data_IF_463021628613
#
_entry.id   IF_463021628613
#
_cell.length_a   1.000
_cell.length_b   1.000
_cell.length_c   1.000
_cell.angle_alpha   90.00
_cell.angle_beta   90.00
_cell.angle_gamma   90.00
#
_symmetry.space_group_name_H-M   'P 1'
#
loop_
_entity.id
_entity.type
_entity.pdbx_description
1 polymer ?
#
# COMPACT_ATOMS: atom_id res chain seq x y z
N UNK A 1 -0.89 17.07 10.23
CA UNK A 1 -0.24 16.48 9.12
C UNK A 1 -1.08 15.38 9.19
N UNK A 2 -2.00 14.57 7.83
CA UNK A 2 -2.65 13.70 8.50
C UNK A 2 -1.92 12.72 8.30
N UNK A 3 -1.05 12.57 8.22
CA UNK A 3 0.13 10.95 8.64
C UNK A 3 -0.17 10.57 10.15
N UNK A 4 -0.38 11.67 10.97
CA UNK A 4 0.11 11.86 12.41
C UNK A 4 -1.64 11.54 13.06
N UNK A 5 -2.65 11.55 12.00
CA UNK A 5 -4.04 11.34 12.46
C UNK A 5 -4.50 9.76 12.32
N UNK A 6 -3.55 8.87 11.05
CA UNK A 6 -3.79 7.54 11.04
C UNK A 6 -2.54 6.81 11.81
N UNK A 7 -1.77 7.27 12.04
CA UNK A 7 -0.40 6.71 12.50
C UNK A 7 -0.78 5.52 13.54
N UNK A 8 -1.88 5.67 14.18
CA UNK A 8 -2.06 4.68 15.33
C UNK A 8 -3.69 4.43 15.25
N UNK A 9 -4.17 4.37 14.10
CA UNK A 9 -4.97 3.71 13.86
C UNK A 9 -5.30 2.25 14.04
N UNK A 10 -4.21 1.62 13.59
CA UNK A 10 -4.29 0.00 13.91
C UNK A 10 -3.00 0.22 14.30
N UNK A 11 -3.40 -0.78 15.93
CA UNK A 11 -2.69 -1.16 16.84
C UNK A 11 -1.69 -2.00 17.11
N UNK A 12 -1.94 -2.79 16.49
CA UNK A 12 -1.11 -4.03 16.10
C UNK A 12 -0.02 -4.26 15.09
N UNK A 13 0.55 -4.84 14.47
CA UNK A 13 1.93 -5.19 14.01
C UNK A 13 2.08 -6.52 13.22
N UNK A 14 2.24 -6.99 12.34
CA UNK A 14 2.82 -8.34 11.60
C UNK A 14 3.53 -8.39 10.70
N UNK A 15 4.77 -9.26 10.83
CA UNK A 15 6.02 -9.48 9.59
C UNK A 15 6.01 -10.85 9.32
N UNK A 16 5.94 -11.14 8.70
CA UNK A 16 5.54 -12.81 8.08
C UNK A 16 7.00 -12.42 7.06
N UNK A 17 7.49 -13.65 6.78
CA UNK A 17 8.76 -13.75 5.97
C UNK A 17 8.76 -15.09 5.58
N UNK A 18 9.22 -15.11 4.22
CA UNK A 18 9.37 -16.63 3.90
C UNK A 18 10.90 -16.33 2.81
N UNK A 19 11.51 -17.55 2.48
CA UNK A 19 12.24 -18.04 1.59
C UNK A 19 11.97 -19.39 0.85
N UNK A 20 12.42 -19.33 -0.27
CA UNK A 20 12.26 -20.27 -1.14
C UNK A 20 13.27 -20.23 -2.00
N UNK A 21 13.62 -21.57 -3.31
CA UNK A 21 14.67 -21.34 -4.28
C UNK A 21 14.41 -20.83 -5.27
N UNK A 22 13.65 -19.78 -5.60
CA UNK A 22 13.59 -19.25 -6.41
C UNK A 22 14.75 -17.99 -6.82
N UNK A 23 15.30 -17.66 -8.09
CA UNK A 23 16.67 -17.10 -8.31
C UNK A 23 16.50 -16.01 -7.75
N UNK A 24 15.72 -15.26 -7.48
CA UNK A 24 15.48 -13.99 -6.81
C UNK A 24 15.74 -13.90 -5.38
N UNK A 25 15.74 -14.55 -4.64
CA UNK A 25 15.84 -15.12 -3.23
C UNK A 25 17.49 -15.44 -2.94
N UNK A 26 17.64 -15.96 -4.10
CA UNK A 26 19.65 -16.73 -4.44
C UNK A 26 20.21 -15.42 -4.44
N UNK A 27 19.95 -14.38 -6.10
CA UNK A 27 20.32 -13.90 -6.18
C UNK A 27 20.56 -12.45 -5.26
N UNK A 28 19.49 -12.04 -4.10
CA UNK A 28 19.29 -11.78 -3.06
C UNK A 28 20.15 -11.49 -1.94
N UNK A 29 20.35 -12.73 -1.87
CA UNK A 29 21.58 -13.38 -0.44
C UNK A 29 22.61 -13.55 -1.19
N UNK A 30 22.55 -13.63 -2.20
CA UNK A 30 24.63 -13.76 -2.75
C UNK A 30 25.13 -11.97 -2.59
N UNK A 31 24.36 -11.33 -3.03
CA UNK A 31 24.69 -9.99 -3.62
C UNK A 31 24.44 -8.91 -2.93
N UNK A 32 23.54 -9.15 -1.87
CA UNK A 32 22.71 -8.31 -0.74
C UNK A 32 22.00 -7.20 -1.60
N UNK A 33 21.27 -7.80 -2.45
CA UNK A 33 20.23 -6.95 -3.58
C UNK A 33 18.85 -6.70 -2.16
N UNK A 34 18.57 -5.47 -2.07
CA UNK A 34 17.25 -5.30 -1.50
C UNK A 34 16.19 -5.07 -2.81
N UNK A 35 15.14 -4.87 -2.43
CA UNK A 35 13.81 -4.74 -4.04
C UNK A 35 13.14 -4.33 -2.55
N UNK A 36 12.14 -3.53 -3.24
CA UNK A 36 10.81 -2.87 -2.66
C UNK A 36 10.04 -3.78 -3.52
N UNK A 37 8.84 -4.52 -2.97
CA UNK A 37 7.82 -5.39 -4.00
C UNK A 37 6.33 -4.41 -3.56
N UNK A 38 5.26 -4.44 -4.51
CA UNK A 38 4.12 -4.16 -5.09
C UNK A 38 3.32 -5.64 -4.85
N UNK A 39 2.61 -5.54 -4.51
CA UNK A 39 1.40 -6.64 -4.43
C UNK A 39 -0.06 -5.92 -5.55
N UNK A 40 -0.09 -6.41 -6.69
CA UNK A 40 -1.36 -6.10 -7.10
C UNK A 40 -2.58 -7.41 -7.24
N UNK A 41 -3.45 -6.82 -6.95
CA UNK A 41 -5.11 -7.98 -6.29
C UNK A 41 -5.63 -7.62 -8.01
N UNK A 42 -5.66 -8.97 -8.34
CA UNK A 42 -7.07 -8.72 -9.24
C UNK A 42 -7.96 -9.95 -8.85
N UNK A 43 -9.13 -10.23 -9.39
CA UNK A 43 -9.82 -10.81 -8.94
C UNK A 43 -9.55 -12.38 -8.91
N UNK A 44 -8.84 -13.06 -9.96
CA UNK A 44 -8.39 -14.00 -10.12
C UNK A 44 -6.88 -14.66 -9.44
N UNK A 45 -5.99 -13.78 -9.12
CA UNK A 45 -4.67 -13.82 -9.52
C UNK A 45 -3.47 -12.61 -8.47
N UNK A 46 -2.96 -12.87 -8.09
CA UNK A 46 -1.71 -11.88 -7.08
C UNK A 46 -0.18 -11.97 -8.26
N UNK A 47 -0.15 -10.17 -8.59
CA UNK A 47 1.08 -10.23 -9.18
C UNK A 47 2.10 -9.62 -8.74
N UNK A 48 3.12 -9.62 -8.61
CA UNK A 48 3.88 -9.00 -7.22
C UNK A 48 5.11 -8.50 -8.34
N UNK A 49 5.17 -6.98 -7.86
CA UNK A 49 6.49 -6.58 -8.78
C UNK A 49 7.11 -6.15 -7.93
N UNK A 50 9.02 -6.43 -8.56
CA UNK A 50 9.93 -6.41 -7.95
C UNK A 50 10.68 -5.03 -8.48
N UNK A 51 11.04 -4.28 -7.43
CA UNK A 51 11.88 -2.83 -7.79
C UNK A 51 13.31 -3.31 -7.27
N UNK A 52 14.11 -3.34 -8.30
CA UNK A 52 15.62 -3.42 -7.80
C UNK A 52 15.99 -2.53 -8.51
N UNK A 53 17.04 -1.39 -7.37
CA UNK A 53 17.34 -0.23 -7.53
C UNK A 53 18.67 -0.77 -9.19
N UNK A 54 18.81 0.73 -9.85
CA UNK A 54 19.55 0.22 -10.91
C UNK A 54 21.30 0.44 -10.11
N UNK A 55 22.01 0.17 -11.37
CA UNK A 55 23.21 -0.70 -10.50
C UNK A 55 23.28 -1.82 -10.03
N UNK A 56 22.75 -2.81 -9.80
CA UNK A 56 22.71 -4.35 -9.30
C UNK A 56 22.76 -4.98 -10.76
N UNK A 57 22.74 -4.03 -11.62
CA UNK A 57 23.03 -4.92 -13.03
C UNK A 57 24.36 -5.38 -13.39
N UNK A 58 25.31 -4.66 -12.29
CA UNK A 58 26.93 -4.53 -12.32
C UNK A 58 26.96 -6.26 -12.44
N UNK A 59 26.25 -6.75 -11.28
CA UNK A 59 26.73 -8.50 -11.30
C UNK A 59 26.11 -9.50 -12.28
N UNK A 60 26.83 -10.45 -13.07
CA UNK A 60 26.54 -10.93 -14.29
C UNK A 60 25.35 -11.82 -13.88
N UNK A 61 24.99 -12.71 -12.84
CA UNK A 61 23.73 -13.01 -12.44
C UNK A 61 22.33 -12.36 -12.09
N UNK A 62 23.08 -11.14 -11.64
CA UNK A 62 21.32 -9.94 -11.75
C UNK A 62 20.86 -9.68 -12.99
N UNK A 63 21.95 -9.67 -13.99
CA UNK A 63 21.47 -9.29 -15.30
C UNK A 63 21.14 -9.93 -15.89
N UNK A 64 21.44 -11.41 -15.98
CA UNK A 64 20.67 -12.93 -16.90
C UNK A 64 19.06 -12.61 -15.84
N UNK A 65 19.24 -12.99 -14.98
CA UNK A 65 18.02 -12.87 -14.05
C UNK A 65 17.19 -11.77 -14.77
N UNK A 66 17.47 -10.65 -14.72
CA UNK A 66 16.37 -9.19 -15.36
C UNK A 66 16.08 -9.52 -16.32
N UNK A 67 17.01 -10.09 -17.11
CA UNK A 67 16.98 -10.02 -18.94
C UNK A 67 16.24 -11.57 -18.78
N UNK A 68 15.83 -12.69 -18.47
CA UNK A 68 15.24 -13.20 -18.14
C UNK A 68 13.92 -13.67 -17.28
N UNK A 69 13.86 -12.25 -16.41
CA UNK A 69 12.16 -12.04 -16.17
C UNK A 69 11.48 -11.05 -17.20
N UNK A 70 12.53 -10.05 -18.06
CA UNK A 70 11.84 -9.67 -18.90
C UNK A 70 11.77 -7.87 -18.53
N UNK A 71 12.37 -7.97 -16.87
CA UNK A 71 12.34 -6.22 -16.42
C UNK A 71 12.48 -5.49 -17.29
N UNK A 72 11.96 -4.43 -16.79
CA UNK A 72 12.01 -2.83 -17.59
C UNK A 72 12.74 -1.76 -16.37
N UNK A 73 13.43 -1.00 -17.01
CA UNK A 73 13.96 -0.13 -16.85
C UNK A 73 12.67 0.97 -16.60
N UNK A 74 12.73 1.15 -15.24
CA UNK A 74 11.55 2.26 -15.10
C UNK A 74 12.10 3.20 -14.12
N UNK A 75 12.41 4.37 -14.00
CA UNK A 75 12.53 5.64 -13.17
C UNK A 75 13.84 5.50 -12.20
N UNK A 76 14.62 4.48 -12.54
CA UNK A 76 15.78 4.35 -12.09
C UNK A 76 15.71 2.41 -11.43
N UNK A 77 14.55 2.16 -11.67
CA UNK A 77 14.51 0.70 -11.02
C UNK A 77 14.72 -0.62 -12.05
N UNK A 78 14.68 -1.53 -11.75
CA UNK A 78 14.39 -2.62 -12.89
C UNK A 78 13.43 -2.92 -11.98
N UNK A 79 12.18 -2.66 -12.73
CA UNK A 79 10.85 -3.76 -12.81
C UNK A 79 10.57 -5.17 -13.09
N UNK A 80 10.43 -6.09 -12.70
CA UNK A 80 9.95 -7.35 -13.46
C UNK A 80 8.65 -7.71 -12.22
N UNK A 81 7.52 -8.52 -13.40
CA UNK A 81 6.53 -8.85 -12.21
C UNK A 81 6.71 -10.25 -12.01
N UNK A 82 6.21 -11.07 -11.55
CA UNK A 82 5.49 -12.38 -11.24
C UNK A 82 4.56 -12.57 -10.57
N UNK A 83 3.84 -13.87 -11.38
CA UNK A 83 2.31 -14.12 -10.55
C UNK A 83 2.61 -15.23 -9.20
N UNK A 84 1.36 -15.46 -8.52
CA UNK A 84 1.21 -16.09 -7.43
C UNK A 84 1.05 -17.50 -7.54
N UNK A 85 0.61 -17.62 -9.22
CA UNK A 85 1.34 -19.57 -9.28
C UNK A 85 2.62 -19.66 -9.28
N UNK A 86 3.66 -19.10 -9.60
CA UNK A 86 5.17 -19.10 -8.37
C UNK A 86 5.27 -18.94 -7.15
N UNK A 87 4.41 -18.43 -6.26
CA UNK A 87 4.73 -17.89 -5.18
C UNK A 87 3.68 -18.04 -3.96
N UNK A 88 3.01 -19.51 -3.77
CA UNK A 88 1.85 -19.74 -3.38
C UNK A 88 2.14 -19.15 -1.80
N UNK A 89 2.96 -18.67 -1.32
CA UNK A 89 3.06 -18.40 0.39
C UNK A 89 2.79 -17.12 0.17
N UNK A 90 2.78 -16.04 -1.17
CA UNK A 90 2.03 -14.67 -1.24
C UNK A 90 0.60 -14.84 -1.66
N UNK A 91 -0.14 -16.13 -1.38
CA UNK A 91 -1.47 -16.12 -1.16
C UNK A 91 -1.72 -15.70 0.53
N UNK A 92 -1.03 -15.79 1.60
CA UNK A 92 -1.38 -14.89 2.43
C UNK A 92 -1.82 -13.56 2.60
N UNK A 93 -1.07 -12.87 1.40
CA UNK A 93 -1.47 -11.53 1.14
C UNK A 93 -3.31 -11.23 0.38
N UNK A 94 -3.72 -12.16 -0.34
CA UNK A 94 -4.92 -11.98 -0.62
C UNK A 94 -5.68 -12.44 0.67
N UNK A 95 -5.67 -13.32 1.58
CA UNK A 95 -6.45 -13.87 2.90
C UNK A 95 -6.57 -12.68 3.63
N UNK A 96 -5.35 -12.09 4.02
CA UNK A 96 -5.34 -11.15 4.73
C UNK A 96 -5.62 -9.30 4.62
N UNK A 97 -5.91 -9.30 3.30
CA UNK A 97 -6.16 -8.41 2.58
C UNK A 97 -8.04 -8.43 3.33
N UNK A 98 -8.88 -8.91 3.57
CA UNK A 98 -10.58 -9.61 3.26
C UNK A 98 -10.74 -9.07 4.98
N UNK A 99 -9.85 -9.55 5.74
CA UNK A 99 -9.79 -9.01 7.20
C UNK A 99 -10.09 -7.54 7.25
N UNK A 100 -11.24 -6.70 7.87
CA UNK A 100 -11.59 -5.28 7.56
C UNK A 100 -10.50 -4.35 8.28
N UNK A 101 -9.78 -4.58 9.06
CA UNK A 101 -8.66 -4.06 9.80
C UNK A 101 -7.55 -3.62 9.01
N UNK A 102 -7.64 -4.77 8.04
CA UNK A 102 -5.58 -5.36 7.52
C UNK A 102 -5.21 -4.28 6.49
N UNK A 103 -4.04 -3.56 7.02
CA UNK A 103 -3.55 -2.60 5.80
C UNK A 103 -2.30 -3.13 5.59
N UNK A 104 -1.64 -3.55 4.35
CA UNK A 104 -0.31 -3.98 3.92
C UNK A 104 0.32 -2.82 3.81
N UNK A 105 1.70 -2.77 4.54
CA UNK A 105 2.85 -1.12 4.46
C UNK A 105 3.76 -1.81 3.68
N UNK A 106 3.92 -2.78 3.34
CA UNK A 106 5.01 -3.33 2.32
C UNK A 106 5.30 -4.61 2.19
N UNK A 107 6.01 -5.17 1.07
CA UNK A 107 6.48 -6.27 0.91
C UNK A 107 8.16 -6.02 0.43
N UNK A 108 9.30 -6.34 0.95
CA UNK A 108 10.62 -6.01 1.10
C UNK A 108 11.30 -7.40 1.02
N UNK A 109 11.88 -7.46 0.19
CA UNK A 109 12.89 -8.65 -0.49
C UNK A 109 14.44 -8.46 0.57
N UNK A 110 14.92 -9.01 1.13
CA UNK A 110 15.85 -8.90 1.53
C UNK A 110 17.22 -9.79 2.03
N UNK A 111 18.34 -10.14 1.93
CA UNK A 111 19.20 -11.04 2.30
C UNK A 111 18.68 -12.53 1.91
N UNK A 112 17.41 -12.91 0.58
CA UNK A 112 16.87 -13.88 0.37
C UNK A 112 16.04 -14.35 1.09
N UNK A 113 15.23 -13.06 1.49
CA UNK A 113 13.82 -13.56 2.38
C UNK A 113 13.02 -12.32 1.62
N UNK A 114 11.77 -13.09 1.78
CA UNK A 114 10.44 -11.94 1.32
C UNK A 114 9.66 -11.51 2.68
N UNK A 115 10.00 -10.40 3.17
CA UNK A 115 8.76 -9.72 3.95
C UNK A 115 7.71 -9.61 3.93
N UNK A 116 6.62 -9.42 4.31
CA UNK A 116 5.48 -9.00 4.35
C UNK A 116 4.91 -8.54 5.53
N UNK A 117 5.26 -6.90 5.92
CA UNK A 117 4.20 -6.13 6.75
C UNK A 117 2.99 -5.26 6.98
N UNK A 118 2.45 -5.67 7.90
CA UNK A 118 1.19 -5.51 7.71
C UNK A 118 0.57 -4.98 9.28
N UNK A 119 -0.34 -4.28 9.06
CA UNK A 119 -0.76 -3.86 10.46
C UNK A 119 -2.34 -3.65 10.51
N UNK A 120 -2.83 -4.09 11.41
CA UNK A 120 -4.23 -4.62 11.71
C UNK A 120 -4.91 -3.98 13.36
N UNK A 121 -6.08 -3.55 13.46
CA UNK A 121 -6.78 -3.44 15.12
C UNK A 121 -6.89 -4.62 15.75
N UNK A 122 -6.33 -4.46 17.07
CA UNK A 122 -6.25 -5.63 17.60
C UNK A 122 -7.35 -6.64 18.16
N UNK A 123 -8.90 -5.68 17.69
CA UNK A 123 -10.35 -6.19 17.63
C UNK A 123 -10.70 -7.85 16.79
N UNK A 124 -9.62 -7.39 15.79
CA UNK A 124 -9.04 -8.42 14.71
C UNK A 124 -7.78 -9.74 14.87
N UNK A 125 -7.21 -9.80 16.16
CA UNK A 125 -6.74 -11.00 16.21
C UNK A 125 -7.47 -12.05 16.38
N UNK A 126 -8.32 -12.94 16.47
CA UNK A 126 -8.77 -14.18 16.47
C UNK A 126 -8.73 -14.08 14.73
N UNK A 127 -9.16 -13.61 13.98
CA UNK A 127 -9.02 -13.81 12.70
C UNK A 127 -7.82 -14.10 11.88
N UNK A 128 -7.10 -12.99 12.06
CA UNK A 128 -5.36 -12.57 11.61
C UNK A 128 -4.66 -14.10 11.87
N UNK A 129 -4.70 -14.40 13.61
CA UNK A 129 -3.72 -15.56 14.19
C UNK A 129 -3.77 -16.65 13.64
N UNK A 130 -4.99 -17.05 12.94
CA UNK A 130 -5.03 -18.74 12.43
C UNK A 130 -4.52 -18.42 11.10
N UNK A 131 -5.04 -17.40 10.36
CA UNK A 131 -4.10 -16.63 8.96
C UNK A 131 -2.95 -17.31 8.61
N UNK A 132 -2.22 -16.27 9.63
CA UNK A 132 -0.62 -16.50 9.58
C UNK A 132 -0.01 -17.94 10.23
N UNK A 133 -1.35 -18.84 11.43
CA UNK A 133 -0.45 -19.64 11.53
C UNK A 133 -0.30 -20.95 10.85
N UNK A 134 -1.89 -20.85 9.57
CA UNK A 134 -1.27 -21.95 9.10
C UNK A 134 -0.52 -21.48 7.89
N UNK A 135 -0.12 -20.88 7.54
CA UNK A 135 0.68 -20.52 6.45
C UNK A 135 2.22 -21.06 7.27
N UNK A 136 2.38 -20.58 8.69
CA UNK A 136 3.92 -21.40 9.22
C UNK A 136 3.42 -22.44 9.46
N UNK A 137 2.35 -23.36 9.18
CA UNK A 137 1.84 -24.93 9.22
C UNK A 137 2.49 -25.43 8.15
N UNK A 138 1.91 -24.37 7.19
CA UNK A 138 1.80 -25.45 5.46
C UNK A 138 3.31 -25.69 4.98
N UNK A 139 3.86 -23.99 5.23
CA UNK A 139 5.49 -23.75 4.68
C UNK A 139 6.35 -23.87 5.33
N UNK A 140 7.69 -24.46 5.40
CA UNK A 140 8.54 -25.23 6.01
C UNK A 140 9.51 -23.58 5.86
N UNK A 141 9.47 -22.34 5.62
CA UNK A 141 10.56 -21.74 5.04
C UNK A 141 9.94 -20.33 5.75
N UNK A 142 8.68 -20.72 6.11
CA UNK A 142 7.62 -19.33 6.56
C UNK A 142 7.84 -19.59 8.23
N UNK A 143 8.09 -18.06 8.35
CA UNK A 143 8.55 -17.75 9.71
C UNK A 143 7.67 -16.37 9.77
N UNK A 144 7.22 -16.32 11.13
CA UNK A 144 6.86 -14.72 11.88
C UNK A 144 7.98 -13.92 12.57
N UNK A 145 8.42 -12.96 12.65
CA UNK A 145 9.41 -12.16 11.92
C UNK A 145 8.78 -11.41 13.83
N UNK A 146 7.58 -11.23 13.54
CA UNK A 146 7.11 -10.41 14.70
C UNK A 146 5.66 -10.22 14.47
N UNK A 147 4.87 -10.05 15.89
CA UNK A 147 3.62 -10.03 16.12
C UNK A 147 3.14 -9.55 17.24
N UNK A 148 2.77 -7.93 17.53
CA UNK A 148 2.50 -7.40 18.68
C UNK A 148 2.19 -6.30 18.42
N UNK A 149 2.25 -5.27 19.55
CA UNK A 149 1.80 -3.88 19.05
C UNK A 149 2.81 -3.17 18.54
N UNK A 150 1.67 -2.39 17.38
CA UNK A 150 2.27 -1.64 16.14
C UNK A 150 3.31 -0.33 16.92
N UNK A 151 4.47 0.00 16.24
CA UNK A 151 4.56 1.33 16.27
C UNK A 151 4.39 2.61 15.80
N UNK A 152 3.39 2.23 14.95
CA UNK A 152 3.19 3.45 14.01
C UNK A 152 2.69 3.30 12.83
N UNK A 153 2.49 3.96 11.86
CA UNK A 153 2.52 3.94 10.41
C UNK A 153 4.23 4.75 10.53
N UNK A 154 4.23 5.77 10.60
CA UNK A 154 5.47 7.02 10.59
C UNK A 154 6.60 5.85 10.96
N UNK A 155 6.76 5.13 11.89
CA UNK A 155 7.98 4.45 12.54
C UNK A 155 8.14 2.95 11.25
N UNK A 156 7.32 2.72 10.69
CA UNK A 156 7.40 1.53 9.89
C UNK A 156 7.76 2.28 8.52
N UNK A 157 7.35 3.35 7.88
CA UNK A 157 7.66 4.35 6.83
C UNK A 157 8.98 4.70 7.08
N UNK A 158 9.52 5.10 8.39
CA UNK A 158 10.97 5.15 8.21
C UNK A 158 11.93 3.98 8.25
N UNK A 159 11.23 2.70 8.72
CA UNK A 159 12.40 1.89 8.28
C UNK A 159 12.00 1.14 7.03
N UNK A 160 10.93 1.97 6.44
CA UNK A 160 10.79 1.28 4.89
C UNK A 160 12.21 2.29 4.29
N UNK A 161 12.60 3.39 4.55
CA UNK A 161 13.50 4.55 3.91
C UNK A 161 15.35 3.43 3.62
N UNK A 162 15.61 2.24 4.66
CA UNK A 162 16.38 1.58 4.48
C UNK A 162 16.54 1.21 3.45
N UNK A 163 15.34 0.70 2.76
CA UNK A 163 14.96 -0.09 1.29
C UNK A 163 15.06 0.82 0.31
N UNK A 164 14.66 1.67 0.00
CA UNK A 164 14.41 3.34 -0.59
C UNK A 164 13.97 4.36 -0.43
N UNK A 165 14.61 5.35 -0.31
CA UNK A 165 14.67 6.80 -0.01
C UNK A 165 12.68 6.90 -0.26
N UNK A 166 12.43 7.88 0.36
CA UNK A 166 10.76 8.29 0.03
C UNK A 166 10.64 9.62 0.25
N UNK A 167 9.50 9.72 -0.46
CA UNK A 167 8.87 11.37 -0.92
C UNK A 167 7.38 11.43 -0.26
N UNK A 168 6.59 12.72 0.33
CA UNK A 168 5.65 12.87 0.67
C UNK A 168 5.59 13.56 -0.22
N UNK A 169 4.20 13.58 -1.23
CA UNK A 169 3.53 14.93 -1.48
C UNK A 169 1.70 14.73 -1.04
N UNK A 170 1.39 15.96 -0.71
CA UNK A 170 -0.04 16.56 -0.14
C UNK A 170 -1.15 17.60 -0.86
N UNK A 171 -1.73 17.50 -1.00
CA UNK A 171 -2.45 17.95 -2.84
C UNK A 171 -4.20 18.18 -1.76
N UNK A 172 -4.64 19.49 -1.88
CA UNK A 172 -5.85 19.76 -1.61
C UNK A 172 -6.37 20.05 -2.94
N UNK A 173 -7.56 19.39 -2.89
CA UNK A 173 -8.11 19.01 -4.26
C UNK A 173 -10.64 19.41 -3.71
N UNK A 174 -10.37 20.53 -4.88
CA UNK A 174 -11.02 21.45 -3.66
C UNK A 174 -12.51 21.29 -5.40
N UNK A 175 -13.73 20.64 -4.81
CA UNK A 175 -14.66 19.89 -5.72
C UNK A 175 -15.87 21.39 -6.00
N UNK A 176 -15.95 21.98 -6.99
CA UNK A 176 -17.47 23.33 -6.99
C UNK A 176 -18.89 22.90 -6.83
N UNK A 177 -18.94 20.80 -7.05
CA UNK A 177 -20.96 20.53 -7.38
C UNK A 177 -20.95 19.70 -5.76
N UNK A 178 -20.44 20.02 -4.69
CA UNK A 178 -20.41 19.36 -3.81
C UNK A 178 -19.79 18.45 -3.36
N UNK A 179 -19.66 17.68 -2.38
CA UNK A 179 -19.19 16.79 -1.71
C UNK A 179 -18.52 15.87 -2.58
N UNK A 180 -16.93 15.83 -2.26
CA UNK A 180 -16.20 14.84 -2.35
C UNK A 180 -16.25 13.81 -3.11
N UNK A 181 -17.43 12.95 -2.47
CA UNK A 181 -17.79 11.48 -2.56
C UNK A 181 -18.85 11.63 -2.01
N UNK A 182 -19.63 10.41 -2.84
CA UNK A 182 -20.62 9.80 -1.93
C UNK A 182 -19.89 8.95 -0.91
N UNK A 183 -19.85 9.47 0.11
CA UNK A 183 -19.34 8.36 1.14
C UNK A 183 -20.36 8.30 2.22
N UNK A 184 -20.73 6.73 2.46
CA UNK A 184 -21.31 6.88 3.44
C UNK A 184 -21.33 6.86 5.19
N UNK A 185 -20.19 7.63 5.21
CA UNK A 185 -19.41 8.22 6.08
C UNK A 185 -19.34 9.79 6.39
N UNK A 186 -20.23 10.15 5.34
CA UNK A 186 -20.68 11.67 4.93
C UNK A 186 -19.33 12.25 4.62
N UNK A 187 -19.44 14.04 4.94
CA UNK A 187 -18.50 14.55 4.75
C UNK A 187 -17.08 14.70 5.13
N UNK A 188 -17.04 14.17 6.58
CA UNK A 188 -15.87 14.45 7.36
C UNK A 188 -15.11 13.15 7.92
N UNK A 189 -14.34 12.68 7.35
CA UNK A 189 -13.62 11.65 7.48
C UNK A 189 -12.17 11.23 7.89
N UNK A 190 -11.52 10.94 7.81
CA UNK A 190 -9.89 10.44 7.55
C UNK A 190 -9.65 8.78 6.81
N UNK A 191 -8.96 9.11 5.69
CA UNK A 191 -8.46 7.30 5.49
C UNK A 191 -7.87 6.91 5.26
N UNK A 192 -7.25 5.53 5.59
CA UNK A 192 -6.00 5.13 5.13
C UNK A 192 -6.48 4.02 3.44
N UNK A 193 -5.86 4.05 2.15
CA UNK A 193 -6.15 2.85 1.81
C UNK A 193 -5.50 1.86 1.71
N UNK A 194 -6.33 0.35 1.86
CA UNK A 194 -5.64 -0.48 2.26
C UNK A 194 -4.83 -1.04 1.74
N UNK A 195 -5.21 -1.14 0.28
CA UNK A 195 -3.94 -1.58 -1.24
C UNK A 195 -4.95 -0.77 -2.74
N UNK A 196 -4.09 -1.02 -3.15
CA UNK A 196 -4.64 -0.54 -4.89
C UNK A 196 -5.58 -1.21 -5.36
N UNK A 197 -6.79 -1.10 -5.52
CA UNK A 197 -8.03 -2.03 -6.84
C UNK A 197 -7.46 -1.81 -7.79
N UNK A 198 -8.30 -2.87 -8.76
CA UNK A 198 -8.24 -2.70 -10.13
C UNK A 198 -9.78 -2.61 -10.56
N UNK A 199 -10.21 -2.88 -9.57
CA UNK A 199 -12.12 -2.42 -9.93
C UNK A 199 -12.83 -1.34 -10.00
N UNK A 200 -12.09 -0.34 -9.62
CA UNK A 200 -12.55 0.71 -9.35
C UNK A 200 -13.05 1.38 -8.32
N UNK A 201 -12.71 0.30 -7.10
CA UNK A 201 -13.42 0.95 -6.23
C UNK A 201 -12.36 1.16 -4.82
N UNK A 202 -12.52 1.68 -3.64
CA UNK A 202 -11.90 2.24 -2.82
C UNK A 202 -11.57 1.54 -1.67
N UNK A 203 -10.92 0.64 -1.22
CA UNK A 203 -10.84 -0.06 -0.27
C UNK A 203 -10.14 0.39 0.95
N UNK A 204 -10.52 0.92 2.03
CA UNK A 204 -10.26 1.82 2.91
C UNK A 204 -10.76 1.75 4.53
N UNK A 205 -9.54 2.24 5.24
CA UNK A 205 -9.68 1.97 6.64
C UNK A 205 -10.39 3.44 6.89
N UNK A 206 -11.35 4.10 7.73
CA UNK A 206 -11.89 5.30 8.28
C UNK A 206 -12.12 5.42 9.59
N UNK A 207 -11.77 6.82 9.74
CA UNK A 207 -12.10 7.57 11.02
C UNK A 207 -12.79 8.38 11.02
N UNK A 208 -13.80 8.56 11.77
CA UNK A 208 -14.57 9.59 12.09
C UNK A 208 -15.60 9.21 13.24
N UNK A 209 -15.81 10.60 13.74
CA UNK A 209 -16.73 10.59 14.44
C UNK A 209 -18.87 10.50 14.72
N UNK A 210 -18.92 9.73 13.37
CA UNK A 210 -20.30 9.74 13.21
C UNK A 210 -20.45 8.31 13.35
N UNK A 211 -21.82 8.03 14.51
CA UNK A 211 -22.05 6.98 14.83
C UNK A 211 -22.80 5.63 13.97
N UNK A 212 -22.51 4.72 14.86
CA UNK A 212 -22.68 3.70 13.94
C UNK A 212 -24.32 3.32 13.12
N UNK A 213 -25.32 3.72 13.84
CA UNK A 213 -26.43 3.96 13.71
C UNK A 213 -27.05 4.39 12.56
N UNK A 214 -26.31 5.53 11.92
CA UNK A 214 -26.53 6.51 10.57
C UNK A 214 -26.15 5.69 9.90
N UNK A 215 -24.94 4.52 10.02
CA UNK A 215 -24.77 3.89 8.29
C UNK A 215 -25.33 2.78 7.76
N UNK A 216 -26.26 2.46 8.11
CA UNK A 216 -27.22 1.37 7.55
C UNK A 216 -26.98 0.52 6.95
N UNK A 217 -25.49 -0.23 7.96
CA UNK A 217 -24.95 -1.73 7.42
C UNK A 217 -24.10 -1.22 6.12
N UNK A 218 -23.52 0.34 5.37
CA UNK A 218 -22.78 0.38 4.47
C UNK A 218 -21.36 -0.08 4.56
N UNK A 219 -21.17 -0.24 6.21
CA UNK A 219 -19.23 -0.13 6.57
C UNK A 219 -19.44 -1.52 7.74
N UNK A 220 -18.14 -1.77 7.31
CA UNK A 220 -17.87 -2.85 8.70
C UNK A 220 -17.37 -1.91 9.89
N UNK A 221 -17.72 -2.17 11.35
CA UNK A 221 -17.09 -1.71 12.31
C UNK A 221 -15.90 -2.12 12.87
N UNK A 222 -15.26 -1.66 12.92
CA UNK A 222 -13.37 -1.74 13.57
C UNK A 222 -13.65 -1.67 14.77
N UNK A 223 -13.60 -0.67 15.44
CA UNK A 223 -14.00 -0.31 16.56
C UNK A 223 -14.51 0.81 17.18
N UNK A 224 -16.02 1.06 17.57
CA UNK A 224 -16.89 2.04 17.95
C UNK A 224 -16.30 3.00 18.57
N UNK A 225 -16.04 2.29 19.88
CA UNK A 225 -14.84 3.42 20.51
C UNK A 225 -13.98 4.12 20.29
N UNK A 226 -13.31 3.55 19.07
CA UNK A 226 -12.32 4.68 18.61
C UNK A 226 -12.95 5.39 17.31
N UNK A 227 -13.80 4.81 16.53
CA UNK A 227 -14.53 5.69 15.28
C UNK A 227 -13.95 5.37 14.25
N UNK A 228 -13.56 3.94 14.33
CA UNK A 228 -12.68 3.30 13.57
C UNK A 228 -13.45 2.36 12.56
N UNK A 229 -14.09 2.33 11.31
CA UNK A 229 -14.51 1.76 10.05
C UNK A 229 -13.61 1.22 9.22
N UNK A 230 -14.26 0.35 8.28
CA UNK A 230 -13.91 -0.38 7.11
C UNK A 230 -15.06 -0.29 6.53
N UNK A 231 -14.79 0.41 4.86
CA UNK A 231 -15.84 0.82 4.29
C UNK A 231 -15.42 0.88 2.80
N UNK A 232 -16.21 0.50 1.42
CA UNK A 232 -15.81 0.04 0.20
C UNK A 232 -16.35 1.56 -0.65
N UNK A 233 -16.02 2.81 -1.48
CA UNK A 233 -16.51 3.56 -1.96
C UNK A 233 -16.04 3.45 -3.41
N UNK A 234 -16.57 4.77 -4.15
CA UNK A 234 -16.20 4.78 -5.69
C UNK A 234 -16.06 6.56 -5.49
N UNK A 235 -14.78 6.87 -5.79
CA UNK A 235 -14.43 8.29 -6.51
C UNK A 235 -13.45 8.38 -7.89
N UNK A 236 -14.30 8.61 -9.05
CA UNK A 236 -13.69 9.02 -10.19
C UNK A 236 -12.68 9.95 -10.17
N UNK A 237 -12.18 10.62 -9.42
CA UNK A 237 -11.03 11.35 -8.92
C UNK A 237 -9.90 10.61 -8.76
N UNK A 238 -10.12 9.94 -7.04
CA UNK A 238 -9.11 9.25 -6.66
C UNK A 238 -8.82 7.85 -7.43
N UNK A 239 -9.92 7.22 -8.34
CA UNK A 239 -9.79 5.97 -9.05
C UNK A 239 -8.44 6.71 -9.91
N UNK A 240 -8.50 7.58 -10.72
CA UNK A 240 -8.07 8.47 -11.51
C UNK A 240 -6.53 7.81 -11.29
N UNK A 241 -5.98 8.43 -9.68
CA UNK A 241 -4.74 8.15 -9.19
C UNK A 241 -4.31 6.68 -9.01
N UNK A 242 -5.21 6.36 -8.52
CA UNK A 242 -5.07 4.97 -8.34
C UNK A 242 -4.57 4.28 -9.98
N UNK A 243 -5.66 4.56 -10.73
CA UNK A 243 -5.28 3.94 -11.98
C UNK A 243 -3.89 4.18 -12.94
N UNK A 244 -3.46 5.24 -12.53
CA UNK A 244 -2.27 6.02 -13.27
C UNK A 244 -1.05 5.79 -12.89
N UNK A 245 -1.12 5.53 -11.37
CA UNK A 245 0.26 4.89 -10.66
C UNK A 245 -0.01 3.52 -10.95
N UNK A 246 -0.98 2.69 -11.26
CA UNK A 246 -0.89 1.17 -11.70
C UNK A 246 -0.35 1.40 -12.88
N UNK A 247 -0.49 2.01 -13.83
CA UNK A 247 -0.75 1.87 -15.03
C UNK A 247 1.48 2.39 -15.40
N UNK A 248 1.56 3.23 -14.67
CA UNK A 248 2.84 3.96 -14.84
C UNK A 248 4.16 2.57 -13.62
N UNK A 249 3.44 1.54 -13.06
CA UNK A 249 4.29 0.64 -11.95
C UNK A 249 4.26 1.65 -10.71
N UNK A 250 4.17 3.01 -10.45
CA UNK A 250 3.99 3.32 -9.14
C UNK A 250 4.18 3.07 -7.90
N UNK A 251 4.87 2.13 -7.24
CA UNK A 251 4.40 1.89 -5.68
C UNK A 251 4.35 2.90 -5.05
N UNK A 252 3.27 3.01 -4.44
CA UNK A 252 2.70 3.84 -3.21
C UNK A 252 2.95 2.75 -1.88
N UNK A 253 3.66 3.39 -0.91
CA UNK A 253 3.90 2.78 0.57
C UNK A 253 2.31 2.91 1.18
N UNK A 254 2.35 4.33 0.86
CA UNK A 254 1.20 4.68 1.59
C UNK A 254 0.28 5.78 1.00
N UNK A 255 -1.22 6.00 1.27
CA UNK A 255 -2.59 6.86 0.87
C UNK A 255 -3.13 7.08 1.86
N UNK A 256 -3.19 8.11 1.71
CA UNK A 256 -3.75 8.97 3.36
C UNK A 256 -5.21 10.18 2.51
N UNK A 257 -6.23 9.78 2.91
CA UNK A 257 -7.04 11.21 2.58
C UNK A 257 -7.79 11.57 3.47
N UNK A 258 -8.31 12.99 3.74
CA UNK A 258 -9.16 13.16 4.78
C UNK A 258 -10.41 14.16 3.52
N UNK A 259 -11.57 13.99 4.36
CA UNK A 259 -12.83 14.75 3.76
C UNK A 259 -12.97 16.10 4.45
N UNK A 260 -13.63 17.08 4.18
CA UNK A 260 -14.26 18.23 4.75
C UNK A 260 -14.72 19.18 3.72
N UNK A 261 -16.28 18.86 3.79
CA UNK A 261 -17.42 19.06 3.02
C UNK A 261 -16.81 19.25 1.19
N UNK A 262 -16.36 19.65 0.82
CA UNK A 262 -16.31 20.10 -0.80
C UNK A 262 -14.62 19.70 -0.92
N UNK A 263 -13.76 19.80 0.00
CA UNK A 263 -12.32 19.50 0.22
C UNK A 263 -11.78 17.98 0.90
N UNK A 264 -10.90 17.77 -0.42
CA UNK A 264 -10.56 16.36 -0.03
C UNK A 264 -8.40 16.90 0.02
N UNK A 265 -8.08 16.50 1.10
CA UNK A 265 -6.69 16.44 1.34
C UNK A 265 -6.12 14.94 0.78
N UNK A 266 -5.00 15.19 0.10
CA UNK A 266 -4.87 13.81 -0.60
C UNK A 266 -2.56 13.79 -0.11
N UNK A 267 -2.63 12.82 0.95
CA UNK A 267 -1.20 12.60 1.03
C UNK A 267 -0.92 11.27 0.54
N UNK A 268 0.18 11.14 -0.27
CA UNK A 268 1.03 9.93 -0.65
C UNK A 268 2.23 10.19 -0.38
N UNK A 269 2.74 8.54 -0.10
CA UNK A 269 4.03 8.40 0.03
C UNK A 269 4.71 7.21 -0.67
N UNK A 270 5.64 7.50 -1.04
CA UNK A 270 5.62 6.84 -2.55
C UNK A 270 7.53 6.65 -2.39
N UNK A 271 8.47 5.92 -3.32
CA UNK A 271 9.65 6.02 -3.32
C UNK A 271 10.03 6.93 -4.26
N UNK A 272 10.87 8.45 -3.52
CA UNK A 272 11.76 9.32 -4.01
C UNK A 272 12.05 9.11 -5.78
N UNK A 273 12.22 8.37 -6.52
CA UNK A 273 12.65 8.13 -7.98
C UNK A 273 11.46 8.74 -8.73
N UNK A 274 9.90 8.35 -8.05
CA UNK A 274 8.90 8.58 -8.75
C UNK A 274 8.55 9.98 -8.74
N UNK A 275 8.86 10.79 -8.28
CA UNK A 275 8.52 11.93 -8.13
C UNK A 275 8.16 12.86 -9.22
N UNK A 276 8.99 13.47 -9.54
CA UNK A 276 8.44 13.39 -11.48
C UNK A 276 7.41 12.46 -11.93
N UNK A 277 7.29 11.67 -11.68
CA UNK A 277 6.17 11.09 -12.07
C UNK A 277 4.50 11.36 -11.95
N UNK A 278 4.75 11.40 -10.64
CA UNK A 278 3.75 11.75 -9.68
C UNK A 278 3.12 12.87 -9.61
N UNK A 279 4.09 14.19 -10.03
CA UNK A 279 4.25 15.13 -10.36
C UNK A 279 3.36 15.65 -11.94
N UNK A 280 3.56 14.55 -12.56
CA UNK A 280 3.06 14.50 -13.75
C UNK A 280 0.98 14.23 -13.99
N UNK A 281 1.37 12.71 -13.29
CA UNK A 281 -0.22 12.93 -12.82
C UNK A 281 -1.27 13.49 -12.11
N UNK A 282 -0.76 14.21 -11.08
CA UNK A 282 -1.06 15.25 -10.73
C UNK A 282 -1.46 16.59 -11.93
N UNK A 283 -0.54 16.61 -12.56
CA UNK A 283 -0.55 18.02 -14.08
C UNK A 283 -2.00 16.92 -15.02
N UNK A 284 -1.72 15.86 -15.11
CA UNK A 284 -2.81 14.98 -15.74
C UNK A 284 -4.55 15.16 -15.02
N UNK A 285 -4.44 14.98 -13.68
CA UNK A 285 -5.71 15.65 -13.14
C UNK A 285 -6.09 16.55 -13.00
N UNK A 286 -5.37 17.90 -13.33
CA UNK A 286 -6.10 18.85 -13.56
C UNK A 286 -6.46 19.13 -14.63
N UNK A 287 -6.06 18.66 -15.77
CA UNK A 287 -5.94 18.51 -16.92
C UNK A 287 -7.73 17.57 -17.17
N UNK A 288 -7.73 17.01 -16.85
CA UNK A 288 -9.11 15.90 -16.76
C UNK A 288 -10.18 15.95 -15.79
N UNK A 289 -10.17 16.69 -14.91
CA UNK A 289 -10.97 17.22 -13.93
C UNK A 289 -10.71 18.58 -13.44
N UNK A 290 -11.41 19.51 -14.47
CA UNK A 290 -11.62 20.75 -14.79
C UNK A 290 -12.51 21.38 -13.65
N UNK A 291 -13.37 20.79 -13.06
CA UNK A 291 -14.33 20.85 -12.17
C UNK A 291 -13.18 21.04 -10.52
N UNK A 292 -12.72 20.25 -10.51
CA UNK A 292 -11.58 19.78 -9.38
C UNK A 292 -10.36 21.42 -9.27
N UNK A 293 -10.28 21.93 -8.30
CA UNK A 293 -9.22 22.58 -7.93
C UNK A 293 -8.18 22.16 -7.16
N UNK A 294 -7.21 21.42 -7.81
CA UNK A 294 -6.39 20.68 -7.75
C UNK A 294 -4.64 21.57 -6.99
N UNK A 295 -4.45 21.80 -5.78
CA UNK A 295 -3.39 22.35 -5.52
C UNK A 295 -2.39 21.68 -4.72
N UNK A 296 -1.43 21.86 -4.85
CA UNK A 296 -0.25 21.23 -4.11
C UNK A 296 0.48 22.04 -3.16
N UNK A 297 0.03 20.97 -2.23
CA UNK A 297 0.34 21.92 -0.84
C UNK A 297 1.64 21.81 -0.36
N UNK A 298 2.32 20.53 -0.57
CA UNK A 298 3.92 19.83 0.29
C UNK A 298 4.20 18.89 -0.62
N UNK A 299 5.58 19.37 -0.73
CA UNK A 299 6.23 17.81 -1.59
C UNK A 299 7.85 18.08 -0.72
N UNK A 300 8.18 16.71 0.02
CA UNK A 300 9.15 16.84 0.90
C UNK A 300 10.05 15.25 0.70
N UNK A 301 11.06 15.49 1.14
CA UNK A 301 11.56 13.96 1.78
C UNK A 301 11.28 13.74 3.03
N UNK A 302 10.68 12.44 3.03
CA UNK A 302 10.02 11.67 3.79
C UNK A 302 11.14 11.25 5.03
N UNK A 303 11.43 12.14 6.30
CA UNK A 303 12.39 11.46 7.17
C UNK A 303 12.53 10.15 7.51
#
# INVERSE_FOLDING_TARGET
MLIGEVDRLLDRQCTVSFTNDYQIFEISRKFGIKASSIVLLNSDNIEVFFYIQKGAERFREVKILLDAMNAREIYGNWVFSSKSDRYEELSIVSELIQVPSVSIDGIYLNEGYLSVNFRFHSHFNELVSPIVSSYVSKFQNFQIKRMGPSPGLINILKSAVDYTPLSLITTLNTHEGGPAEDNPLGTNWIRELKYISTDGQIHAIYKTDIEPESLGGKVTVISQKDGIYEATTKNSFVDFYSTKTNSDMISSLSRIQSASANKLVSSSIFPRSYLGNYLRIISEAKKKFADWKISLLEVRDFP
#
